data_IF_491021060093
#
_entry.id   IF_491021060093
#
_cell.length_a   1.000
_cell.length_b   1.000
_cell.length_c   1.000
_cell.angle_alpha   90.00
_cell.angle_beta   90.00
_cell.angle_gamma   90.00
#
_symmetry.space_group_name_H-M   'P 1'
#
loop_
_entity.id
_entity.type
_entity.pdbx_description
1 polymer ?
#
# COMPACT_ATOMS: atom_id res chain seq x y z
N UNK A 1 14.01 -0.57 -0.19
CA UNK A 1 14.71 0.40 -0.27
C UNK A 1 15.60 0.60 -1.23
N UNK A 2 15.18 2.01 -1.84
CA UNK A 2 16.55 2.59 -2.84
C UNK A 2 16.46 3.88 -2.47
N UNK A 3 17.70 4.45 -1.93
CA UNK A 3 18.14 5.59 -2.13
C UNK A 3 18.77 6.38 -3.28
N UNK A 4 18.34 6.81 -3.38
CA UNK A 4 19.37 7.88 -4.88
C UNK A 4 19.33 9.21 -4.65
N UNK A 5 20.24 10.26 -4.22
CA UNK A 5 20.33 11.56 -4.24
C UNK A 5 20.87 11.86 -5.98
N UNK A 6 19.85 13.25 -6.21
CA UNK A 6 20.17 13.89 -7.28
C UNK A 6 20.26 15.53 -7.22
N UNK A 7 21.21 16.18 -6.71
CA UNK A 7 21.89 17.81 -6.43
C UNK A 7 21.06 18.43 -7.71
N UNK A 8 20.06 19.27 -7.48
CA UNK A 8 20.01 20.86 -7.67
C UNK A 8 20.15 21.38 -8.88
N UNK A 9 18.98 22.40 -9.74
CA UNK A 9 19.08 23.08 -8.75
C UNK A 9 17.59 23.65 -8.44
N UNK A 10 16.57 23.03 -7.78
CA UNK A 10 14.93 23.76 -7.33
C UNK A 10 14.14 22.72 -6.94
N UNK A 11 14.43 22.52 -5.49
CA UNK A 11 14.33 21.57 -3.98
C UNK A 11 13.43 21.02 -4.54
N UNK A 12 13.26 19.57 -4.74
CA UNK A 12 12.16 18.59 -4.72
C UNK A 12 13.02 17.44 -3.88
N UNK A 13 12.24 17.71 -2.57
CA UNK A 13 12.85 16.83 -1.78
C UNK A 13 11.73 15.86 -1.67
N UNK A 14 12.40 14.59 -2.00
CA UNK A 14 11.48 13.10 -1.60
C UNK A 14 11.18 12.97 -1.03
N UNK A 15 9.99 12.82 0.14
CA UNK A 15 9.65 12.54 1.49
C UNK A 15 9.10 11.23 0.71
N UNK A 16 10.29 10.17 1.81
CA UNK A 16 10.22 8.86 1.99
C UNK A 16 10.14 8.68 3.74
N UNK A 17 9.40 7.51 4.35
CA UNK A 17 8.86 7.01 5.46
C UNK A 17 10.42 6.30 6.10
N UNK A 18 10.79 7.18 6.83
CA UNK A 18 12.07 6.77 8.08
C UNK A 18 11.85 5.41 8.13
N UNK A 19 13.18 4.58 7.84
CA UNK A 19 13.96 3.14 8.93
C UNK A 19 14.24 4.46 10.20
N UNK A 20 13.70 3.70 11.18
CA UNK A 20 13.74 4.04 12.33
C UNK A 20 15.29 4.62 12.78
N UNK A 21 15.87 5.40 12.82
CA UNK A 21 17.23 5.42 13.22
C UNK A 21 17.49 6.88 13.83
N UNK A 22 17.08 7.26 15.15
CA UNK A 22 16.75 8.04 15.81
C UNK A 22 16.19 8.15 17.55
N UNK A 23 16.84 7.32 18.35
CA UNK A 23 16.44 7.36 19.73
C UNK A 23 15.14 7.41 19.87
N UNK A 24 14.47 6.37 20.59
CA UNK A 24 12.86 6.03 21.14
C UNK A 24 13.17 5.03 22.09
N UNK A 25 13.39 4.93 23.51
CA UNK A 25 13.39 4.20 24.53
C UNK A 25 12.37 3.22 24.56
N UNK A 26 12.50 1.69 24.99
CA UNK A 26 11.66 0.96 24.87
C UNK A 26 9.94 1.37 25.48
N UNK A 27 9.41 2.05 24.50
CA UNK A 27 7.51 2.33 24.82
C UNK A 27 7.60 1.36 23.40
N UNK A 28 6.31 0.44 24.04
CA UNK A 28 6.00 -0.35 23.04
C UNK A 28 6.00 -0.79 21.66
N UNK A 29 6.19 -1.17 20.72
CA UNK A 29 5.65 -1.26 19.16
C UNK A 29 4.65 -1.16 19.05
N UNK A 30 4.09 -0.02 18.42
CA UNK A 30 2.88 0.80 17.45
C UNK A 30 2.37 -0.61 17.30
N UNK A 31 0.78 -0.75 16.80
CA UNK A 31 0.28 -1.46 16.44
C UNK A 31 0.32 -0.94 14.97
N UNK A 32 -0.18 -1.26 13.81
CA UNK A 32 0.15 -0.97 12.38
C UNK A 32 -0.95 0.58 11.96
N UNK A 33 -1.95 0.01 12.97
CA UNK A 33 -2.76 1.34 12.56
C UNK A 33 -1.88 2.16 13.32
N UNK A 34 -1.50 2.69 14.37
CA UNK A 34 -0.84 3.80 15.08
C UNK A 34 0.09 3.66 14.07
N UNK A 35 1.24 3.12 13.12
CA UNK A 35 2.31 3.37 12.89
C UNK A 35 1.95 4.23 11.76
N UNK A 36 0.80 3.89 10.77
CA UNK A 36 0.30 4.36 9.98
C UNK A 36 0.30 5.78 10.28
N UNK A 37 -0.58 5.60 11.42
CA UNK A 37 -1.23 7.00 11.63
C UNK A 37 -0.84 8.27 11.42
N UNK A 38 0.60 7.78 12.25
CA UNK A 38 1.98 8.68 12.89
C UNK A 38 2.38 9.20 11.64
N UNK A 39 2.35 7.98 10.20
CA UNK A 39 3.16 8.43 9.21
C UNK A 39 2.34 9.32 8.36
N UNK A 40 1.03 9.29 8.04
CA UNK A 40 0.01 10.69 7.79
C UNK A 40 0.20 11.51 8.56
N UNK A 41 0.06 11.64 9.70
CA UNK A 41 0.44 13.32 10.25
C UNK A 41 1.73 14.10 9.65
N UNK A 42 2.62 12.78 10.17
CA UNK A 42 4.03 13.42 9.86
C UNK A 42 4.12 14.14 8.32
N UNK A 43 4.05 13.63 7.39
CA UNK A 43 3.97 13.47 5.87
C UNK A 43 2.97 15.03 5.74
N UNK A 44 2.04 15.20 6.30
CA UNK A 44 0.64 16.33 6.57
C UNK A 44 1.88 17.39 7.02
N UNK A 45 2.39 17.30 8.14
CA UNK A 45 3.52 18.28 8.78
C UNK A 45 4.13 18.49 7.66
N UNK A 46 5.30 17.92 7.64
CA UNK A 46 6.24 18.31 6.42
C UNK A 46 5.77 18.89 5.28
N UNK A 47 4.48 18.42 4.24
CA UNK A 47 4.16 18.90 3.33
C UNK A 47 3.45 20.33 3.77
N UNK A 48 2.91 20.79 4.69
CA UNK A 48 2.73 22.18 5.22
C UNK A 48 3.47 23.12 5.95
N UNK A 49 5.00 22.62 6.37
CA UNK A 49 6.15 23.24 6.44
C UNK A 49 7.19 23.63 5.53
N UNK A 50 6.93 22.83 4.32
CA UNK A 50 7.60 22.79 3.58
C UNK A 50 7.04 23.36 1.73
N UNK A 51 7.34 24.76 1.74
CA UNK A 51 6.80 25.73 0.60
C UNK A 51 6.90 25.05 -0.85
N UNK A 52 5.64 25.18 -1.49
CA UNK A 52 6.27 24.80 -2.83
C UNK A 52 5.52 23.45 -3.08
N UNK A 53 5.90 22.68 -4.72
CA UNK A 53 5.30 21.85 -5.22
C UNK A 53 6.15 20.35 -4.26
N UNK A 54 5.18 19.35 -4.60
CA UNK A 54 5.62 17.93 -4.22
C UNK A 54 4.89 16.76 -5.22
N UNK A 55 6.19 15.54 -4.73
CA UNK A 55 5.47 13.96 -5.09
C UNK A 55 5.26 13.16 -4.00
N UNK A 56 4.83 12.19 -4.09
CA UNK A 56 4.50 11.56 -2.93
C UNK A 56 4.58 10.20 -3.53
N UNK A 57 5.48 9.46 -3.10
CA UNK A 57 5.54 8.02 -3.16
C UNK A 57 5.69 7.25 -2.05
N UNK A 58 4.60 5.52 -1.49
CA UNK A 58 5.13 5.09 -0.74
C UNK A 58 4.57 3.75 -1.16
N UNK A 59 5.23 2.77 -0.40
CA UNK A 59 5.31 1.39 -0.46
C UNK A 59 4.69 0.59 0.83
N UNK A 60 3.82 -0.69 0.33
CA UNK A 60 3.59 -1.36 1.38
C UNK A 60 2.39 -0.61 2.76
N UNK A 61 3.27 -0.57 3.86
CA UNK A 61 2.56 0.84 5.31
C UNK A 61 2.92 1.72 4.33
N UNK A 62 4.04 2.07 3.80
CA UNK A 62 4.37 3.60 2.82
C UNK A 62 3.05 4.22 1.98
N UNK A 63 2.42 2.82 1.35
CA UNK A 63 1.77 2.86 0.54
C UNK A 63 0.30 3.53 1.02
N UNK A 64 -0.07 2.61 1.67
CA UNK A 64 -1.18 3.18 2.72
C UNK A 64 -0.89 4.54 3.22
N UNK A 65 -0.16 5.22 3.69
CA UNK A 65 0.08 6.30 4.22
C UNK A 65 0.46 7.35 2.63
N UNK A 66 0.86 7.18 1.92
CA UNK A 66 0.36 8.15 0.76
C UNK A 66 -0.94 7.99 0.45
N UNK A 67 -1.64 7.05 0.07
CA UNK A 67 -3.16 6.60 -0.15
C UNK A 67 -4.01 7.84 0.84
N UNK A 68 -3.81 7.61 1.61
CA UNK A 68 -4.46 8.42 2.68
C UNK A 68 -4.06 9.80 2.84
N UNK A 69 -2.83 10.10 2.80
CA UNK A 69 -2.47 11.83 2.26
C UNK A 69 -2.90 12.38 1.06
N UNK A 70 -3.37 11.24 0.14
CA UNK A 70 -3.50 11.99 -0.97
C UNK A 70 -5.12 11.95 -0.96
N UNK A 71 -6.25 11.24 -0.23
CA UNK A 71 -7.21 11.52 0.17
C UNK A 71 -7.62 12.38 1.21
N UNK A 72 -6.86 13.02 2.21
CA UNK A 72 -6.67 14.63 2.87
C UNK A 72 -6.15 15.48 1.68
N UNK A 73 -5.59 15.10 0.67
CA UNK A 73 -5.24 16.23 -0.70
C UNK A 73 -6.52 16.97 -1.25
N UNK A 74 -7.12 15.47 -1.58
CA UNK A 74 -8.29 15.82 -2.68
C UNK A 74 -9.61 16.07 -1.93
N UNK A 75 -9.92 15.76 -0.94
CA UNK A 75 -11.39 14.97 0.06
C UNK A 75 -11.37 15.66 1.26
N UNK A 76 -10.41 16.12 2.06
CA UNK A 76 -9.88 15.96 3.45
C UNK A 76 -9.08 17.30 4.06
N UNK A 77 -8.48 17.23 4.49
CA UNK A 77 -8.06 18.85 5.56
C UNK A 77 -6.60 19.29 5.17
N UNK A 78 -6.34 18.86 3.69
CA UNK A 78 -4.74 18.85 3.46
C UNK A 78 -5.33 19.93 1.46
N UNK A 79 -6.87 20.16 0.99
CA UNK A 79 -7.46 20.24 0.40
C UNK A 79 -6.56 21.89 -0.44
N UNK A 80 -6.58 22.59 0.92
CA UNK A 80 -5.51 24.01 0.32
C UNK A 80 -3.82 23.78 -0.04
N UNK A 81 -3.44 22.19 -0.39
CA UNK A 81 -2.58 22.12 -0.86
C UNK A 81 -2.72 21.50 -1.86
N UNK A 82 -3.57 20.78 -2.30
CA UNK A 82 -3.82 20.03 -3.86
C UNK A 82 -3.53 20.45 -5.13
N UNK A 83 -3.03 21.26 -5.34
CA UNK A 83 -2.97 22.21 -6.55
C UNK A 83 -1.31 21.98 -6.31
N UNK A 84 -0.59 21.80 -4.96
CA UNK A 84 0.72 21.66 -4.94
C UNK A 84 1.43 20.47 -4.88
N UNK A 85 0.57 19.18 -4.92
CA UNK A 85 0.91 18.31 -5.24
C UNK A 85 0.85 17.62 -6.91
N UNK A 86 1.81 17.29 -7.38
CA UNK A 86 1.69 16.87 -9.17
C UNK A 86 1.64 15.88 -9.03
N UNK A 87 2.41 14.83 -8.39
CA UNK A 87 1.97 13.13 -8.83
C UNK A 87 2.16 12.18 -7.52
N UNK A 88 1.85 11.11 -7.42
CA UNK A 88 1.74 10.27 -6.81
C UNK A 88 1.88 8.55 -6.74
N UNK A 89 2.74 8.21 -6.47
CA UNK A 89 3.16 6.71 -6.76
C UNK A 89 3.33 5.99 -5.76
N UNK A 90 2.19 5.00 -6.03
CA UNK A 90 1.72 4.08 -4.54
C UNK A 90 2.07 2.66 -4.83
N UNK A 91 2.50 1.57 -4.05
CA UNK A 91 3.08 0.97 -4.07
C UNK A 91 2.61 -0.57 -3.04
N UNK A 92 2.10 -1.42 -3.54
CA UNK A 92 1.52 -2.32 -2.61
C UNK A 92 0.62 -1.98 -1.60
N UNK A 93 -0.17 -0.82 -1.72
CA UNK A 93 -1.20 -0.59 -0.73
C UNK A 93 -2.17 -0.91 -0.90
N UNK A 94 -2.56 -1.27 0.66
CA UNK A 94 -3.90 -1.78 0.78
C UNK A 94 -5.23 -0.85 0.97
N UNK A 95 -4.72 0.41 0.12
CA UNK A 95 -6.10 1.27 0.16
C UNK A 95 -6.33 1.08 -1.41
N UNK A 96 -6.13 0.60 -2.45
CA UNK A 96 -6.11 0.66 -3.59
C UNK A 96 -7.76 0.50 -4.04
N UNK A 97 -8.01 1.33 -4.88
CA UNK A 97 -9.57 0.99 -5.61
C UNK A 97 -9.70 0.04 -6.41
N UNK A 98 -10.44 -0.20 -6.47
CA UNK A 98 -10.99 -1.87 -8.00
C UNK A 98 -10.96 -0.73 -9.20
N UNK A 99 -10.08 -1.30 -10.12
CA UNK A 99 -9.69 -0.81 -11.17
C UNK A 99 -8.68 0.67 -12.02
N UNK A 100 -8.36 0.73 -10.22
CA UNK A 100 -7.48 1.55 -10.24
C UNK A 100 -6.04 0.73 -10.33
N UNK A 101 -5.74 1.07 -11.12
CA UNK A 101 -4.11 0.89 -11.23
C UNK A 101 -3.59 1.00 -12.61
N UNK A 102 -2.30 1.34 -12.59
CA UNK A 102 -1.86 2.20 -13.62
C UNK A 102 -1.52 1.06 -14.97
N UNK A 103 -2.06 1.56 -16.12
CA UNK A 103 -2.37 0.75 -16.74
C UNK A 103 -1.80 -0.88 -17.16
N UNK A 104 -2.62 -1.66 -16.84
CA UNK A 104 -2.61 -2.74 -17.20
C UNK A 104 -2.22 -3.42 -18.16
N UNK A 105 -1.11 -3.77 -18.63
CA UNK A 105 -1.70 -4.58 -20.08
C UNK A 105 -2.99 -5.57 -20.26
N UNK A 106 -3.42 -6.20 -19.26
CA UNK A 106 -4.31 -7.33 -19.10
C UNK A 106 -5.73 -6.35 -18.05
N UNK A 107 -6.83 -5.81 -18.42
CA UNK A 107 -7.69 -5.17 -17.24
C UNK A 107 -8.30 -6.45 -16.47
N UNK A 108 -7.67 -7.65 -16.70
CA UNK A 108 -8.38 -8.58 -15.78
C UNK A 108 -7.44 -8.84 -14.63
N UNK A 109 -6.20 -8.60 -14.96
CA UNK A 109 -4.78 -9.15 -13.79
C UNK A 109 -4.86 -8.63 -12.25
N UNK A 110 -5.62 -7.43 -12.31
CA UNK A 110 -6.14 -7.01 -11.08
C UNK A 110 -7.91 -6.89 -10.72
N UNK A 111 -8.83 -8.20 -10.40
CA UNK A 111 -10.06 -8.12 -10.30
C UNK A 111 -10.64 -7.41 -9.18
N UNK A 112 -10.23 -7.44 -8.27
CA UNK A 112 -10.41 -6.91 -6.88
C UNK A 112 -9.43 -5.66 -6.27
N UNK A 113 -9.66 -5.14 -5.32
CA UNK A 113 -9.44 -4.31 -4.16
C UNK A 113 -8.32 -4.38 -3.30
N UNK A 114 -7.85 -3.39 -2.51
CA UNK A 114 -6.64 -3.40 -1.18
C UNK A 114 -8.15 -3.88 -0.36
N UNK A 115 -7.21 -4.55 0.37
CA UNK A 115 -7.56 -5.67 1.59
C UNK A 115 -8.30 -4.85 2.81
N UNK A 116 -7.91 -3.32 3.34
CA UNK A 116 -8.18 -2.84 3.97
C UNK A 116 -9.67 -2.07 4.02
N UNK A 117 -10.27 -2.30 2.57
CA UNK A 117 -11.66 -2.46 2.29
C UNK A 117 -12.34 -0.81 2.26
N UNK A 118 -10.84 -0.22 2.27
CA UNK A 118 -11.79 1.35 2.33
C UNK A 118 -10.92 2.38 1.02
N UNK A 119 -11.40 1.98 -0.33
CA UNK A 119 -10.38 2.43 -1.62
C UNK A 119 -10.59 4.09 -1.43
N UNK A 120 -9.24 4.21 -2.00
CA UNK A 120 -9.25 5.75 -1.83
C UNK A 120 -9.57 6.18 -3.70
N UNK A 121 -10.47 6.29 -3.88
CA UNK A 121 -11.59 6.71 -5.27
C UNK A 121 -10.65 7.93 -5.96
N UNK A 122 -11.29 9.09 -5.16
CA UNK A 122 -10.73 10.44 -5.90
C UNK A 122 -9.71 10.55 -5.93
N UNK A 123 -8.67 10.83 -6.76
CA UNK A 123 -7.27 11.19 -6.79
C UNK A 123 -7.45 12.13 -7.67
N UNK A 124 -7.76 12.61 -8.33
CA UNK A 124 -8.18 14.32 -9.39
C UNK A 124 -8.14 15.53 -8.46
N UNK A 125 -7.18 16.34 -8.94
CA UNK A 125 -6.14 16.64 -10.00
C UNK A 125 -5.04 16.05 -9.96
N UNK A 126 -4.35 14.67 -8.86
CA UNK A 126 -3.54 14.44 -8.78
C UNK A 126 -2.79 13.79 -10.06
N UNK A 127 -1.80 13.48 -10.43
CA UNK A 127 -1.28 12.71 -11.46
C UNK A 127 -0.89 10.97 -10.61
N UNK A 128 -2.27 10.21 -10.55
CA UNK A 128 -2.19 9.66 -9.29
C UNK A 128 -1.54 7.65 -10.25
N UNK A 129 -0.70 6.96 -9.18
CA UNK A 129 0.05 5.60 -10.32
C UNK A 129 -0.49 4.56 -9.01
N UNK A 130 -1.60 3.43 -9.06
CA UNK A 130 -1.63 2.53 -8.52
C UNK A 130 -0.88 1.74 -9.36
N UNK A 131 0.55 0.70 -8.21
CA UNK A 131 1.18 -0.14 -8.75
C UNK A 131 0.71 -1.11 -7.51
N UNK A 132 0.05 -2.44 -8.68
CA UNK A 132 -0.28 -3.66 -7.83
C UNK A 132 -0.08 -4.80 -8.51
N UNK A 133 0.00 -6.20 -7.76
CA UNK A 133 0.30 -7.47 -8.60
C UNK A 133 -0.68 -7.92 -8.52
N UNK A 134 -1.09 -8.98 -9.21
CA UNK A 134 -2.27 -10.04 -8.74
C UNK A 134 -2.24 -10.65 -7.82
N UNK A 135 -1.07 -10.80 -7.64
CA UNK A 135 -0.38 -12.11 -6.25
C UNK A 135 -0.25 -11.62 -4.78
N UNK A 136 -0.83 -9.94 -5.08
CA UNK A 136 0.05 -9.24 -3.89
C UNK A 136 -1.38 -9.42 -2.89
N UNK A 137 -1.47 -10.01 -1.57
CA UNK A 137 -3.05 -10.13 -1.45
C UNK A 137 -3.17 -9.10 -0.64
N UNK A 138 -2.57 -7.78 -0.37
CA UNK A 138 -2.48 -6.84 0.57
C UNK A 138 -3.12 -6.22 -0.39
N UNK A 139 -3.08 -6.02 -2.13
CA UNK A 139 -3.31 -4.65 -3.33
C UNK A 139 -4.66 -5.72 -3.63
N UNK A 140 -4.70 -6.52 -4.20
CA UNK A 140 -5.78 -7.54 -4.55
C UNK A 140 -6.86 -8.48 -4.10
N UNK A 141 -7.49 -8.42 -3.12
CA UNK A 141 -8.01 -9.02 -2.43
C UNK A 141 -9.80 -9.39 -2.38
N UNK A 142 -10.19 -10.70 -2.72
CA UNK A 142 -11.62 -10.89 -3.06
C UNK A 142 -12.24 -10.26 -1.24
N UNK A 143 -12.55 -9.40 -0.82
CA UNK A 143 -13.29 -9.12 -0.08
C UNK A 143 -14.75 -9.86 0.36
N UNK A 144 -15.53 -10.31 -0.60
CA UNK A 144 -16.83 -10.72 -0.19
C UNK A 144 -16.59 -12.35 0.01
N UNK A 145 -15.85 -13.20 -0.80
CA UNK A 145 -14.92 -14.47 -1.16
C UNK A 145 -14.28 -14.90 -0.41
N UNK A 146 -13.20 -13.88 0.50
CA UNK A 146 -12.16 -14.09 1.60
C UNK A 146 -12.27 -13.72 2.83
N UNK A 147 -11.80 -14.35 3.81
CA UNK A 147 -11.79 -13.71 4.75
C UNK A 147 -10.68 -12.08 5.36
N UNK A 148 -10.04 -11.57 4.01
CA UNK A 148 -8.88 -10.89 3.95
C UNK A 148 -8.72 -9.87 4.89
N UNK A 149 -10.00 -9.06 4.34
CA UNK A 149 -10.66 -7.78 5.35
C UNK A 149 -10.58 -7.93 6.82
N UNK A 150 -11.07 -9.32 7.46
CA UNK A 150 -11.19 -9.17 8.96
C UNK A 150 -10.06 -9.65 9.53
N UNK A 151 -9.15 -10.74 8.63
CA UNK A 151 -8.01 -10.75 9.27
C UNK A 151 -7.02 -9.79 9.22
N UNK A 152 -6.96 -8.82 8.33
CA UNK A 152 -6.36 -7.83 8.23
C UNK A 152 -6.53 -6.66 9.48
N UNK A 153 -8.47 -6.30 9.58
CA UNK A 153 -8.61 -5.42 10.53
C UNK A 153 -7.69 -6.07 12.08
N UNK A 154 -8.26 -7.02 12.37
CA UNK A 154 -7.16 -7.88 13.46
C UNK A 154 -6.10 -7.41 13.41
N UNK A 155 -4.50 -7.60 12.99
CA UNK A 155 -3.77 -7.15 12.46
C UNK A 155 -3.43 -5.95 12.70
N UNK A 156 -4.24 -5.13 11.85
CA UNK A 156 -4.49 -3.55 12.16
C UNK A 156 -4.03 -3.08 14.03
N UNK A 157 -4.34 -3.71 14.72
CA UNK A 157 -4.58 -3.65 15.55
C UNK A 157 -3.63 -4.58 17.06
N UNK A 158 -2.98 -5.27 16.50
CA UNK A 158 -2.01 -6.13 17.19
C UNK A 158 -0.66 -5.47 17.36
N UNK A 159 -0.21 -4.94 18.45
CA UNK A 159 1.16 -4.41 18.79
C UNK A 159 2.22 -4.96 18.40
N UNK A 160 2.12 -5.77 17.64
CA UNK A 160 3.08 -6.91 17.07
C UNK A 160 3.77 -6.51 16.02
N UNK A 161 5.40 -6.30 15.82
CA UNK A 161 5.52 -5.88 14.73
C UNK A 161 5.26 -6.61 13.51
N UNK A 162 5.07 -5.80 12.82
CA UNK A 162 4.64 -6.01 11.15
C UNK A 162 3.92 -7.14 10.52
N UNK A 163 2.54 -6.30 10.62
CA UNK A 163 1.52 -7.15 10.07
C UNK A 163 1.45 -8.33 8.57
N UNK A 164 2.60 -8.44 8.03
CA UNK A 164 3.12 -8.77 6.78
C UNK A 164 4.04 -9.86 7.03
N UNK A 165 4.43 -9.77 8.22
CA UNK A 165 5.58 -11.30 8.81
C UNK A 165 4.30 -11.51 9.85
N UNK A 166 3.42 -11.54 10.05
CA UNK A 166 2.47 -12.38 10.98
C UNK A 166 1.48 -13.08 10.09
N UNK A 167 0.92 -12.47 9.07
CA UNK A 167 0.31 -13.28 7.90
C UNK A 167 0.92 -14.18 7.13
N UNK A 168 2.78 -14.22 7.39
CA UNK A 168 3.11 -14.82 6.48
C UNK A 168 3.52 -16.23 7.86
N UNK A 169 2.80 -16.21 8.51
CA UNK A 169 2.43 -17.29 9.68
C UNK A 169 1.38 -18.29 9.18
N UNK A 170 1.64 -19.02 8.34
CA UNK A 170 0.14 -19.93 8.01
C UNK A 170 -0.69 -20.64 9.20
N UNK A 171 0.28 -21.08 10.15
CA UNK A 171 -0.05 -21.26 11.67
C UNK A 171 -1.25 -20.52 11.99
N UNK A 172 -0.82 -19.08 12.29
CA UNK A 172 -1.92 -17.93 13.10
C UNK A 172 -3.00 -17.63 12.67
N UNK A 173 -3.28 -17.47 11.05
CA UNK A 173 -3.89 -17.44 10.39
C UNK A 173 -5.22 -18.41 10.22
N UNK A 174 -4.62 -19.42 10.00
CA UNK A 174 -5.82 -20.77 10.21
C UNK A 174 -6.13 -20.71 11.08
N UNK A 175 -5.02 -20.57 11.99
CA UNK A 175 -6.02 -20.63 13.96
C UNK A 175 -6.88 -19.05 14.19
N UNK A 176 -6.67 -18.24 13.48
CA UNK A 176 -7.57 -16.99 13.67
C UNK A 176 -8.87 -17.58 12.42
N UNK A 177 -8.79 -17.91 11.64
CA UNK A 177 -9.94 -18.47 10.82
C UNK A 177 -10.43 -19.71 11.54
N UNK A 178 -9.73 -20.40 11.95
CA UNK A 178 -10.56 -21.25 12.96
C UNK A 178 -11.62 -20.88 14.16
N UNK A 179 -10.84 -19.60 14.74
CA UNK A 179 -11.54 -18.96 15.93
C UNK A 179 -13.43 -18.85 14.83
N UNK A 180 -12.65 -17.63 13.67
CA UNK A 180 -14.17 -17.39 13.09
C UNK A 180 -15.09 -18.39 12.92
N UNK A 181 -14.59 -19.11 12.43
CA UNK A 181 -15.62 -20.52 12.12
C UNK A 181 -15.97 -21.49 13.29
N UNK A 182 -14.93 -21.01 14.54
CA UNK A 182 -15.88 -22.37 15.46
C UNK A 182 -16.93 -21.66 15.65
N UNK A 183 -18.10 -20.43 15.58
CA UNK A 183 -19.22 -19.95 16.47
C UNK A 183 -19.93 -20.56 15.14
N UNK A 184 -19.73 -20.86 13.97
CA UNK A 184 -21.51 -21.12 12.97
C UNK A 184 -20.49 -22.23 11.58
N UNK A 185 -20.34 -22.85 11.29
CA UNK A 185 -20.11 -23.79 10.31
C UNK A 185 -20.99 -23.45 9.23
N UNK A 186 -21.16 -22.74 8.00
CA UNK A 186 -22.24 -23.04 7.18
C UNK A 186 -21.32 -22.93 5.83
N UNK A 187 -22.14 -23.99 5.00
CA UNK A 187 -21.15 -24.09 3.58
C UNK A 187 -20.39 -22.97 2.78
N UNK A 188 -20.95 -21.58 3.36
CA UNK A 188 -20.50 -20.27 2.50
C UNK A 188 -19.07 -19.85 3.73
N UNK A 189 -19.51 -19.98 4.69
CA UNK A 189 -17.88 -19.79 5.23
C UNK A 189 -16.72 -20.98 5.27
N UNK A 190 -17.61 -22.05 4.96
CA UNK A 190 -16.23 -23.07 4.36
C UNK A 190 -15.64 -22.97 3.32
N UNK A 191 -16.45 -22.21 2.57
CA UNK A 191 -15.71 -21.78 1.12
C UNK A 191 -15.24 -20.76 1.04
N UNK A 192 -15.48 -19.34 1.71
CA UNK A 192 -14.72 -18.36 2.08
C UNK A 192 -13.06 -18.56 2.87
N UNK A 193 -13.12 -19.86 3.62
CA UNK A 193 -12.08 -20.30 4.14
C UNK A 193 -11.33 -20.81 3.53
N UNK A 194 -11.70 -21.76 2.81
CA UNK A 194 -10.80 -22.11 1.51
C UNK A 194 -10.26 -21.52 0.74
N UNK A 195 -11.32 -20.36 0.34
CA UNK A 195 -10.51 -19.37 -0.79
C UNK A 195 -9.66 -18.11 0.12
N UNK A 196 -9.32 -18.51 1.05
CA UNK A 196 -8.84 -17.61 2.07
C UNK A 196 -7.42 -18.35 1.88
N UNK A 197 -7.40 -19.85 2.56
CA UNK A 197 -5.99 -20.33 2.22
C UNK A 197 -5.57 -20.62 1.45
N UNK A 198 -6.22 -20.63 -0.06
CA UNK A 198 -5.34 -20.88 -1.68
C UNK A 198 -4.59 -19.11 -1.47
N UNK A 199 -5.81 -18.36 -1.27
CA UNK A 199 -5.16 -17.01 -1.38
C UNK A 199 -3.35 -16.18 -0.54
N UNK A 200 -3.83 -16.95 0.66
CA UNK A 200 -2.71 -16.61 1.37
C UNK A 200 -0.85 -17.84 0.70
N UNK A 201 -1.75 -19.05 0.37
CA UNK A 201 -0.66 -20.43 -0.48
C UNK A 201 -0.01 -19.68 -1.58
N UNK A 202 -1.04 -18.67 -2.48
CA UNK A 202 -0.93 -18.10 -3.25
C UNK A 202 0.59 -17.11 -3.20
N UNK A 203 0.12 -16.11 -2.08
CA UNK A 203 0.86 -14.54 -1.25
C UNK A 203 2.19 -15.30 -1.46
N UNK A 204 2.32 -16.42 -0.36
CA UNK A 204 3.19 -17.08 -0.16
C UNK A 204 4.64 -17.49 -0.93
N UNK A 205 3.72 -18.81 -1.63
CA UNK A 205 4.40 -19.33 -3.03
C UNK A 205 5.17 -17.58 -4.21
N UNK A 206 4.42 -17.13 -4.13
CA UNK A 206 4.51 -15.99 -5.57
C UNK A 206 5.48 -14.80 -4.87
N UNK A 207 5.29 -14.47 -3.37
CA UNK A 207 5.85 -13.47 -2.61
C UNK A 207 5.94 -11.83 -3.38
N UNK A 208 4.48 -11.52 -3.94
CA UNK A 208 4.30 -10.77 -5.04
C UNK A 208 4.68 -9.53 -4.31
N UNK A 209 4.39 -9.40 -3.34
CA UNK A 209 4.76 -8.33 -2.40
C UNK A 209 6.23 -7.70 -2.37
N UNK A 210 6.68 -8.89 -2.42
CA UNK A 210 8.32 -7.92 -2.23
C UNK A 210 9.22 -7.87 -3.64
N UNK A 211 8.30 -7.81 -4.85
CA UNK A 211 8.87 -7.96 -6.08
C UNK A 211 8.15 -6.98 -7.14
N UNK A 212 8.33 -6.06 -6.43
CA UNK A 212 8.00 -4.71 -7.60
C UNK A 212 9.14 -4.15 -8.37
N UNK A 213 10.05 -4.61 -7.66
CA UNK A 213 11.75 -4.30 -8.46
C UNK A 213 12.13 -5.91 -8.88
N UNK A 214 11.44 -6.61 -8.75
CA UNK A 214 12.24 -8.06 -9.46
C UNK A 214 11.99 -8.14 -10.78
N UNK A 215 13.06 -8.32 -11.98
CA UNK A 215 13.12 -7.85 -13.18
C UNK A 215 12.31 -9.33 -13.62
N UNK A 216 11.97 -10.36 -12.86
CA UNK A 216 11.47 -11.59 -12.96
C UNK A 216 10.17 -11.70 -13.18
N UNK A 217 9.63 -10.32 -12.86
CA UNK A 217 8.59 -10.43 -11.96
C UNK A 217 7.33 -8.63 -12.43
N UNK A 218 7.78 -9.07 -14.22
CA UNK A 218 7.52 -7.89 -15.04
C UNK A 218 5.82 -7.86 -14.56
N UNK A 219 5.39 -6.12 -14.56
CA UNK A 219 3.95 -5.50 -14.64
C UNK A 219 3.73 -5.15 -15.89
N UNK A 220 4.83 -4.06 -16.21
CA UNK A 220 4.51 -3.32 -17.87
C UNK A 220 4.93 -3.87 -19.06
N UNK A 221 4.86 -4.59 -20.10
CA UNK A 221 5.70 -5.15 -21.19
C UNK A 221 7.25 -5.14 -21.03
N UNK A 222 7.67 -6.34 -20.14
CA UNK A 222 8.44 -6.71 -19.61
C UNK A 222 9.87 -5.91 -18.54
N UNK A 223 8.87 -4.37 -18.14
CA UNK A 223 9.17 -4.04 -17.04
C UNK A 223 8.74 -3.97 -15.45
N UNK A 224 9.28 -3.63 -14.32
CA UNK A 224 8.88 -4.03 -13.19
C UNK A 224 8.51 -2.61 -12.81
N UNK A 225 7.19 -2.79 -12.18
CA UNK A 225 6.91 -1.42 -11.35
C UNK A 225 8.05 0.09 -10.83
N UNK A 226 8.50 -0.46 -10.27
CA UNK A 226 9.34 0.56 -9.65
C UNK A 226 10.07 1.04 -10.75
N UNK A 227 10.65 0.07 -12.37
CA UNK A 227 11.55 0.64 -13.02
C UNK A 227 10.41 1.54 -14.05
N UNK A 228 9.39 1.12 -14.21
CA UNK A 228 7.95 2.02 -14.64
C UNK A 228 7.93 3.40 -14.27
N UNK A 229 7.95 3.11 -13.05
CA UNK A 229 7.89 4.61 -11.99
C UNK A 229 8.93 5.66 -11.93
N UNK A 230 9.98 4.98 -12.01
CA UNK A 230 11.16 5.77 -11.99
C UNK A 230 11.33 6.04 -13.62
N UNK A 231 10.78 5.64 -14.55
CA UNK A 231 11.07 5.99 -16.23
C UNK A 231 9.68 7.08 -16.40
N UNK A 232 8.73 7.58 -15.51
CA UNK A 232 7.71 8.16 -15.52
C UNK A 232 8.26 9.86 -14.78
N UNK A 233 8.82 9.78 -13.54
CA UNK A 233 9.61 10.40 -12.95
C UNK A 233 10.83 11.30 -13.48
N UNK A 234 11.71 10.46 -14.16
CA UNK A 234 12.35 11.21 -14.90
C UNK A 234 12.03 11.82 -16.38
N UNK A 235 11.10 11.23 -17.05
CA UNK A 235 10.66 11.43 -18.34
C UNK A 235 9.54 13.22 -18.25
N UNK A 236 8.76 13.00 -16.72
CA UNK A 236 7.60 13.94 -16.55
C UNK A 236 7.90 14.83 -15.35
N UNK A 237 8.32 13.93 -14.27
CA UNK A 237 8.95 14.56 -13.33
C UNK A 237 10.26 15.58 -12.78
N UNK A 238 10.98 16.00 -14.29
CA UNK A 238 12.11 16.76 -14.45
C UNK A 238 11.10 18.07 -14.96
N UNK A 239 10.16 18.18 -15.40
CA UNK A 239 9.53 19.22 -16.14
C UNK A 239 8.61 19.98 -14.89
N UNK A 240 8.67 19.42 -13.67
CA UNK A 240 8.02 20.65 -12.80
C UNK A 240 9.03 21.45 -12.22
#
# INVERSE_FOLDING_TARGET
MVAGYLSSPAESRVVGCLPNRGQVLHLGSPSYAESRDQGVAEVKRLINETPGTFGIAGFSQGGAVADLVVKALVEGDMQHRVGDCRWAHVFASPYRAKGKSFHLDDPNRLKFEGVAGQPVWNTWPIDYFAYAHADDLFTNTDLDNTWGKEIHDILEHTGVGNPQAQAATTDSVMKLIALINGAVATPANLAKTINTAEAMMRYQNENAHGRYNDPSYPIFGGRTALGHSINHLNYWGARI
#
